data_IF_827172843269
#
_entry.id   IF_827172843269
#
_cell.length_a   1.000
_cell.length_b   1.000
_cell.length_c   1.000
_cell.angle_alpha   90.00
_cell.angle_beta   90.00
_cell.angle_gamma   90.00
#
_symmetry.space_group_name_H-M   'P 1'
#
loop_
_entity.id
_entity.type
_entity.pdbx_description
1 polymer ?
#
# COMPACT_ATOMS: atom_id res chain seq x y z
N UNK A 1 0.15 10.97 24.96
CA UNK A 1 1.22 11.13 24.89
C UNK A 1 1.81 9.50 24.58
N UNK A 2 3.24 9.51 24.44
CA UNK A 2 3.79 8.31 24.40
C UNK A 2 3.40 7.46 25.96
N UNK A 3 3.92 6.61 25.98
CA UNK A 3 3.87 5.46 27.56
C UNK A 3 5.28 5.76 28.14
N UNK A 4 6.23 5.95 27.16
CA UNK A 4 7.85 7.30 27.30
C UNK A 4 7.86 8.28 26.71
N UNK A 5 7.43 9.36 26.92
CA UNK A 5 7.40 9.82 26.16
C UNK A 5 9.00 10.82 26.56
N UNK A 6 9.55 10.83 27.66
CA UNK A 6 10.96 11.46 27.77
C UNK A 6 11.92 10.50 27.12
N UNK A 7 11.57 9.29 27.16
CA UNK A 7 12.17 8.02 26.48
C UNK A 7 12.41 8.44 25.18
N UNK A 8 11.27 8.54 24.64
CA UNK A 8 11.09 8.54 23.19
C UNK A 8 11.54 10.05 22.44
N UNK A 9 11.50 11.15 23.34
CA UNK A 9 12.54 12.73 22.91
C UNK A 9 14.28 12.08 23.33
N UNK A 10 14.06 11.84 23.91
CA UNK A 10 15.80 11.53 24.12
C UNK A 10 16.18 10.44 23.04
N UNK A 11 15.48 9.35 22.46
CA UNK A 11 15.91 8.44 21.24
C UNK A 11 15.82 9.14 20.43
N UNK A 12 14.51 9.98 19.83
CA UNK A 12 14.54 11.15 19.01
C UNK A 12 16.20 12.23 18.27
N UNK A 13 16.04 12.55 20.00
CA UNK A 13 17.43 13.37 19.87
C UNK A 13 18.57 12.73 19.48
N UNK A 14 18.83 11.33 19.38
CA UNK A 14 20.21 11.15 18.81
C UNK A 14 19.92 10.36 17.58
N UNK A 15 19.00 10.27 17.04
CA UNK A 15 18.68 10.15 15.53
C UNK A 15 19.37 11.23 14.71
N UNK A 16 20.80 11.09 14.10
CA UNK A 16 21.60 12.11 13.36
C UNK A 16 20.41 12.42 12.02
N UNK A 17 20.37 13.33 11.65
CA UNK A 17 19.93 14.23 10.74
C UNK A 17 20.71 13.94 9.19
N UNK A 18 20.26 12.83 8.57
CA UNK A 18 21.08 12.31 7.19
C UNK A 18 21.07 13.60 6.83
N UNK A 19 22.72 13.83 6.93
CA UNK A 19 23.23 15.04 6.35
C UNK A 19 22.55 14.77 4.78
N UNK A 20 22.10 16.07 3.89
CA UNK A 20 21.20 16.37 2.61
C UNK A 20 21.40 15.08 1.57
N UNK A 21 20.50 14.69 1.94
CA UNK A 21 20.20 12.90 1.18
C UNK A 21 20.42 13.41 -0.01
N UNK A 22 21.49 12.66 -0.30
CA UNK A 22 21.76 12.35 -1.98
C UNK A 22 20.11 11.45 -2.51
N UNK A 23 19.67 11.90 -3.41
CA UNK A 23 18.95 10.99 -4.37
C UNK A 23 19.07 9.57 -4.13
N UNK A 24 20.61 9.00 -3.97
CA UNK A 24 21.01 7.99 -3.66
C UNK A 24 21.19 7.04 -2.75
N UNK A 25 21.02 7.89 -1.37
CA UNK A 25 20.82 7.58 -0.02
C UNK A 25 20.05 6.33 0.51
N UNK A 26 20.36 5.24 -0.27
CA UNK A 26 19.37 4.01 0.23
C UNK A 26 19.36 3.41 1.80
N UNK A 27 20.35 3.78 2.45
CA UNK A 27 20.45 3.24 3.16
C UNK A 27 19.86 3.27 4.77
N UNK A 28 18.69 4.00 4.54
CA UNK A 28 17.82 4.07 5.80
C UNK A 28 17.89 4.37 7.36
N UNK A 29 18.70 4.36 7.76
CA UNK A 29 19.52 4.13 9.11
C UNK A 29 18.61 5.23 10.08
N UNK A 30 19.01 6.38 9.55
CA UNK A 30 17.76 7.19 10.86
C UNK A 30 16.37 7.12 10.44
N UNK A 31 16.10 6.47 9.50
CA UNK A 31 14.34 6.07 9.83
C UNK A 31 14.02 4.37 10.29
N UNK A 32 15.14 3.65 10.09
CA UNK A 32 14.78 2.79 11.13
C UNK A 32 15.39 3.17 12.67
N UNK A 33 15.88 3.58 12.79
CA UNK A 33 15.87 4.68 14.24
C UNK A 33 15.06 5.02 14.53
N UNK A 34 13.93 5.37 13.61
CA UNK A 34 12.81 6.35 14.21
C UNK A 34 12.03 5.47 14.53
N UNK A 35 11.70 4.54 13.46
CA UNK A 35 10.55 3.69 13.88
C UNK A 35 11.11 2.32 14.94
N UNK A 36 12.38 2.33 15.02
CA UNK A 36 12.82 1.46 16.85
C UNK A 36 12.89 2.54 17.93
N UNK A 37 12.79 4.02 17.39
CA UNK A 37 12.43 4.58 18.95
C UNK A 37 10.70 4.58 19.48
N UNK A 38 9.60 4.51 17.77
CA UNK A 38 8.25 4.23 18.40
C UNK A 38 8.66 2.82 18.76
N UNK A 39 8.82 1.90 18.62
CA UNK A 39 8.50 0.70 19.42
C UNK A 39 9.09 0.50 20.61
N UNK A 40 10.06 0.81 21.02
CA UNK A 40 10.58 1.01 21.95
C UNK A 40 9.82 2.05 23.26
N UNK A 41 9.27 2.95 22.79
CA UNK A 41 9.25 3.69 23.49
C UNK A 41 7.78 4.76 23.54
N UNK A 42 7.22 3.96 22.70
CA UNK A 42 5.48 4.98 22.32
C UNK A 42 5.01 3.77 21.74
N UNK A 43 4.96 2.38 22.03
CA UNK A 43 4.41 1.54 21.66
C UNK A 43 3.00 1.36 21.99
N UNK A 44 2.73 2.11 23.01
CA UNK A 44 0.87 2.49 22.77
C UNK A 44 0.36 3.16 21.64
N UNK A 45 1.16 3.74 20.82
CA UNK A 45 1.06 4.80 19.52
C UNK A 45 1.06 3.58 18.25
N UNK A 46 1.64 2.74 18.01
CA UNK A 46 1.92 1.83 16.97
C UNK A 46 0.91 0.92 16.11
N UNK A 47 -0.30 1.24 16.23
CA UNK A 47 -1.36 0.96 15.29
C UNK A 47 -2.05 2.25 14.77
N UNK A 48 -1.84 3.36 15.74
CA UNK A 48 -2.65 4.64 15.16
C UNK A 48 -2.09 4.86 13.50
N UNK A 49 -3.03 5.73 12.83
CA UNK A 49 -3.11 6.59 11.76
C UNK A 49 -1.56 7.31 11.18
N UNK A 50 -0.82 7.92 12.40
CA UNK A 50 0.19 8.40 12.01
C UNK A 50 1.35 7.53 12.00
N UNK A 51 1.07 6.67 13.02
CA UNK A 51 2.50 5.62 12.74
C UNK A 51 2.38 4.92 11.59
N UNK A 52 1.28 4.26 10.74
CA UNK A 52 1.04 3.51 9.95
C UNK A 52 2.07 4.12 8.68
N UNK A 53 0.86 5.53 8.59
CA UNK A 53 2.01 6.37 7.50
C UNK A 53 3.18 6.60 7.49
N UNK A 54 3.62 6.89 8.57
CA UNK A 54 5.52 7.31 8.60
C UNK A 54 5.72 5.62 8.30
N UNK A 55 5.49 4.36 8.57
CA UNK A 55 5.95 3.49 8.20
C UNK A 55 5.98 3.27 6.75
N UNK A 56 4.60 3.70 5.81
CA UNK A 56 4.63 3.73 4.28
C UNK A 56 5.55 4.26 3.66
N UNK A 57 5.62 5.85 4.52
CA UNK A 57 6.58 6.34 3.81
C UNK A 57 8.17 5.40 3.93
N UNK A 58 8.26 5.26 5.22
CA UNK A 58 9.44 4.15 4.97
C UNK A 58 10.10 3.35 4.09
N UNK A 59 8.82 2.67 3.87
CA UNK A 59 9.03 1.03 3.02
C UNK A 59 9.03 2.08 1.34
N UNK A 60 8.08 2.74 0.97
CA UNK A 60 8.68 3.48 -0.22
C UNK A 60 9.85 3.99 -0.06
N UNK A 61 10.47 4.23 0.46
CA UNK A 61 12.23 4.80 0.22
C UNK A 61 13.31 3.88 0.51
N UNK A 62 12.88 2.60 1.35
CA UNK A 62 13.76 1.96 2.28
C UNK A 62 13.68 0.47 0.87
N UNK A 63 14.58 -0.34 1.16
CA UNK A 63 14.67 -1.19 0.54
C UNK A 63 13.19 -2.44 1.30
N UNK A 64 12.38 -2.86 0.19
CA UNK A 64 11.55 -4.24 0.56
C UNK A 64 11.69 -4.85 1.15
N UNK A 65 13.14 -5.35 2.13
CA UNK A 65 13.45 -6.50 2.94
C UNK A 65 13.38 -6.11 4.00
N UNK A 66 13.13 -4.65 5.00
CA UNK A 66 13.09 -4.48 6.32
C UNK A 66 11.76 -4.78 6.92
N UNK A 67 11.70 -5.43 7.68
CA UNK A 67 11.07 -5.91 8.64
C UNK A 67 10.33 -4.60 9.42
N UNK A 68 9.11 -4.16 9.08
CA UNK A 68 8.74 -3.02 10.06
C UNK A 68 7.94 -3.57 11.35
N UNK A 69 8.33 -2.83 12.18
CA UNK A 69 7.81 -3.06 13.60
C UNK A 69 6.55 -2.88 13.87
N UNK A 70 5.57 -3.92 14.55
CA UNK A 70 3.69 -3.94 14.47
C UNK A 70 3.05 -3.00 13.09
N UNK A 71 3.95 -3.60 11.75
CA UNK A 71 3.18 -3.27 10.31
C UNK A 71 2.96 -4.49 9.93
N UNK A 72 1.88 -4.80 8.95
CA UNK A 72 0.51 -3.67 9.19
C UNK A 72 -0.11 -3.95 10.56
N UNK A 73 -0.68 -2.90 10.87
CA UNK A 73 -1.55 -3.37 12.32
C UNK A 73 -2.22 -4.65 12.34
N UNK A 74 -2.44 -5.07 13.56
CA UNK A 74 -3.40 -6.49 13.27
C UNK A 74 -4.89 -5.92 13.04
N UNK A 75 -5.58 -6.60 12.42
CA UNK A 75 -7.41 -6.60 12.39
C UNK A 75 -7.72 -6.01 13.76
N UNK A 76 -8.86 -5.05 13.59
CA UNK A 76 -9.12 -4.16 15.20
C UNK A 76 -8.27 -4.07 16.38
N UNK A 77 -7.44 -3.51 15.97
CA UNK A 77 -6.30 -3.25 16.72
C UNK A 77 -7.02 -2.14 17.75
N UNK A 78 -6.80 -1.84 19.15
CA UNK A 78 -7.08 -0.99 19.69
C UNK A 78 -6.21 0.27 19.71
N UNK A 79 -7.07 1.43 19.64
CA UNK A 79 -6.51 2.70 18.91
C UNK A 79 -5.83 1.91 17.79
N UNK A 80 -6.45 1.83 16.94
CA UNK A 80 -5.99 1.33 15.83
C UNK A 80 -6.34 2.42 14.82
N UNK A 81 -5.63 2.80 13.60
CA UNK A 81 -6.65 3.93 12.41
C UNK A 81 -7.89 2.98 12.21
N UNK A 82 -8.53 3.74 11.70
CA UNK A 82 -10.11 3.46 10.99
C UNK A 82 -9.85 2.65 9.80
N UNK A 83 -9.16 3.52 9.39
CA UNK A 83 -8.43 2.22 7.86
C UNK A 83 -7.21 1.64 8.26
N UNK A 84 -6.76 0.59 7.99
CA UNK A 84 -5.64 -0.53 7.99
C UNK A 84 -5.04 0.17 6.78
N UNK A 85 -3.91 1.10 6.64
CA UNK A 85 -2.85 1.81 5.68
C UNK A 85 -2.11 0.99 5.29
N UNK A 86 -1.63 0.58 6.54
CA UNK A 86 -0.83 -0.98 6.23
C UNK A 86 -1.11 -1.87 5.09
N UNK A 87 -2.46 -2.73 5.46
CA UNK A 87 -3.05 -3.77 4.36
C UNK A 87 -3.40 -3.01 3.33
N UNK A 88 -3.78 -1.78 3.28
CA UNK A 88 -3.90 -1.24 1.89
C UNK A 88 -2.82 -0.89 1.17
N UNK A 89 -1.30 -0.93 1.35
CA UNK A 89 -0.36 -0.32 0.82
C UNK A 89 -0.17 -1.60 0.36
N UNK A 90 -0.08 -2.56 1.41
CA UNK A 90 0.61 -4.71 1.13
C UNK A 90 -0.37 -4.71 -0.50
N UNK A 91 -1.74 -4.35 -0.36
CA UNK A 91 -2.37 -4.91 -1.50
C UNK A 91 -2.28 -4.33 -2.62
N UNK A 92 -1.89 -2.86 -2.83
CA UNK A 92 -1.21 -2.11 -3.76
C UNK A 92 0.15 -2.97 -4.30
N UNK A 93 0.84 -3.16 -3.09
CA UNK A 93 2.13 -4.02 -3.52
C UNK A 93 2.28 -4.95 -4.51
N UNK A 94 0.90 -5.93 -4.15
CA UNK A 94 0.72 -7.13 -4.41
C UNK A 94 0.11 -7.15 -5.65
N UNK A 95 -0.55 -6.13 -6.04
CA UNK A 95 -1.29 -5.98 -7.25
C UNK A 95 -0.50 -5.55 -8.38
N UNK A 96 0.70 -4.71 -7.55
CA UNK A 96 1.63 -3.88 -8.68
C UNK A 96 2.71 -5.34 -9.13
N UNK A 97 3.18 -5.89 -7.62
CA UNK A 97 3.85 -7.19 -8.31
C UNK A 97 3.24 -8.11 -9.11
N UNK A 98 1.81 -8.49 -8.77
CA UNK A 98 0.96 -9.15 -9.89
C UNK A 98 1.19 -9.10 -10.97
N UNK A 99 1.12 -7.38 -11.51
CA UNK A 99 1.00 -6.73 -12.71
C UNK A 99 2.14 -6.79 -13.41
N UNK A 100 3.30 -6.44 -12.76
CA UNK A 100 4.48 -6.95 -13.26
C UNK A 100 4.79 -8.00 -14.11
N UNK A 101 4.29 -9.09 -12.80
CA UNK A 101 4.89 -10.45 -13.33
C UNK A 101 3.81 -11.29 -14.29
N UNK A 102 2.44 -10.32 -14.71
CA UNK A 102 1.74 -10.85 -16.06
C UNK A 102 2.46 -9.95 -17.04
N UNK A 103 2.86 -8.93 -17.30
CA UNK A 103 3.50 -8.12 -17.88
C UNK A 103 4.98 -8.95 -18.75
N UNK A 104 5.56 -9.63 -18.01
CA UNK A 104 6.97 -9.77 -17.74
C UNK A 104 6.41 -11.54 -18.69
N UNK A 105 5.59 -12.46 -18.04
CA UNK A 105 5.36 -13.36 -18.77
C UNK A 105 4.84 -13.14 -20.22
N UNK A 106 3.87 -11.90 -20.63
CA UNK A 106 3.68 -11.49 -22.00
C UNK A 106 4.87 -11.58 -22.56
N UNK A 107 6.09 -11.28 -22.07
CA UNK A 107 7.04 -10.47 -23.17
C UNK A 107 7.94 -11.90 -22.83
N UNK A 108 7.55 -12.34 -22.43
CA UNK A 108 8.23 -14.42 -22.86
C UNK A 108 7.85 -15.00 -23.77
N UNK A 109 6.31 -14.76 -24.05
CA UNK A 109 5.62 -15.27 -25.59
C UNK A 109 6.08 -14.60 -26.83
N UNK A 110 6.95 -13.41 -26.36
CA UNK A 110 7.31 -13.05 -27.77
C UNK A 110 8.28 -13.38 -28.27
N UNK A 111 7.53 -14.91 -28.92
CA UNK A 111 8.75 -15.31 -30.59
C UNK A 111 9.23 -14.20 -31.11
N UNK A 112 10.22 -14.22 -31.78
CA UNK A 112 10.21 -13.46 -33.23
C UNK A 112 9.41 -12.90 -34.40
N UNK A 113 8.35 -13.50 -34.05
CA UNK A 113 7.25 -13.32 -34.96
C UNK A 113 6.25 -12.09 -35.12
N UNK A 114 6.57 -11.73 -35.87
CA UNK A 114 5.75 -10.51 -35.86
C UNK A 114 4.43 -9.98 -36.27
N UNK A 115 3.73 -11.48 -36.28
CA UNK A 115 2.13 -11.32 -36.58
C UNK A 115 1.59 -11.74 -35.19
N UNK A 116 2.27 -11.83 -33.81
CA UNK A 116 1.60 -11.74 -31.95
C UNK A 116 1.91 -10.66 -31.93
N UNK A 117 2.54 -9.45 -32.26
CA UNK A 117 3.16 -8.56 -32.02
C UNK A 117 1.36 -7.51 -31.26
N UNK A 118 0.48 -7.38 -32.20
CA UNK A 118 -0.59 -6.62 -31.47
C UNK A 118 -1.68 -7.64 -30.56
N UNK A 119 -1.38 -8.52 -30.51
CA UNK A 119 -1.89 -9.94 -29.17
C UNK A 119 -1.25 -9.78 -27.80
N UNK A 120 0.16 -9.43 -27.88
CA UNK A 120 1.28 -9.02 -26.71
C UNK A 120 0.74 -7.95 -26.77
N UNK A 121 1.20 -7.05 -27.14
CA UNK A 121 0.25 -5.44 -26.87
C UNK A 121 -0.79 -5.53 -25.68
N UNK A 122 -1.37 -6.28 -26.56
CA UNK A 122 -2.91 -6.26 -26.12
C UNK A 122 -2.92 -6.64 -24.60
N UNK A 123 -2.43 -8.15 -24.66
CA UNK A 123 -2.45 -8.56 -23.12
C UNK A 123 -1.47 -7.96 -22.34
N UNK A 124 -0.07 -7.20 -22.99
CA UNK A 124 0.25 -6.33 -21.91
C UNK A 124 -0.19 -5.18 -21.56
N UNK A 125 -0.99 -4.63 -22.33
CA UNK A 125 -2.48 -3.72 -21.74
C UNK A 125 -3.31 -4.14 -20.63
N UNK A 126 -3.90 -5.13 -20.75
CA UNK A 126 -4.98 -5.66 -20.27
C UNK A 126 -4.06 -6.21 -18.88
N UNK A 127 -2.92 -6.87 -18.96
CA UNK A 127 -1.88 -7.23 -17.20
C UNK A 127 -2.03 -5.41 -16.61
N UNK A 128 -1.77 -4.30 -17.00
CA UNK A 128 -1.08 -2.81 -16.77
C UNK A 128 -3.17 -2.35 -16.01
N UNK A 129 -3.86 -3.18 -17.19
CA UNK A 129 -5.49 -2.28 -16.47
C UNK A 129 -5.67 -3.04 -15.32
N UNK A 130 -5.65 -4.56 -15.44
CA UNK A 130 -5.60 -4.84 -14.15
C UNK A 130 -4.82 -4.80 -12.82
N UNK A 131 -3.57 -4.34 -13.44
CA UNK A 131 -2.76 -3.62 -11.89
C UNK A 131 -3.66 -2.35 -11.47
N UNK A 132 -3.65 -1.58 -12.33
CA UNK A 132 -4.43 0.13 -11.69
C UNK A 132 -5.73 -0.57 -11.08
N UNK A 133 -6.10 -0.79 -11.69
CA UNK A 133 -8.14 -1.23 -11.07
C UNK A 133 -8.02 -2.23 -10.36
N UNK A 134 -7.25 -3.29 -9.92
CA UNK A 134 -6.99 -3.84 -8.71
C UNK A 134 -6.42 -3.14 -7.53
N UNK A 135 -5.58 -2.42 -8.19
CA UNK A 135 -4.48 -0.83 -7.16
C UNK A 135 -6.57 0.09 -6.49
N UNK A 136 -6.62 0.62 -7.34
CA UNK A 136 -8.04 0.99 -7.10
C UNK A 136 -9.07 0.22 -6.07
N UNK A 137 -9.57 -0.79 -6.69
CA UNK A 137 -10.34 -1.85 -5.95
C UNK A 137 -9.34 -2.34 -4.05
N UNK A 138 -8.37 -2.31 -4.18
CA UNK A 138 -7.89 -2.45 -3.16
C UNK A 138 -8.24 -1.49 -2.37
N UNK A 139 -8.25 -0.37 -2.56
CA UNK A 139 -9.10 1.17 -1.47
C UNK A 139 -10.26 1.01 -0.57
N UNK A 140 -11.27 0.68 -2.00
CA UNK A 140 -12.18 0.50 -1.59
C UNK A 140 -12.51 -0.82 -0.66
N UNK A 141 -11.80 -2.35 -0.91
CA UNK A 141 -12.25 -3.47 -0.24
C UNK A 141 -11.55 -3.54 1.41
N UNK A 142 -10.56 -2.28 1.54
CA UNK A 142 -10.01 -2.51 2.86
C UNK A 142 -10.37 -1.22 3.59
N UNK A 143 -10.83 -0.44 3.06
CA UNK A 143 -11.40 0.94 3.68
C UNK A 143 -12.37 1.40 2.97
N UNK A 144 -13.63 0.88 3.14
CA UNK A 144 -15.16 1.41 2.50
C UNK A 144 -15.63 2.64 3.17
N UNK A 145 -16.34 3.04 2.59
CA UNK A 145 -16.62 4.88 2.48
C UNK A 145 -15.37 5.83 3.36
N UNK A 146 -14.04 5.86 3.29
CA UNK A 146 -13.04 6.28 3.08
C UNK A 146 -12.55 6.93 2.39
N UNK A 147 -12.68 8.29 2.67
CA UNK A 147 -11.81 9.39 1.31
C UNK A 147 -10.74 8.93 0.32
N UNK A 148 -10.99 8.22 -0.88
CA UNK A 148 -9.79 7.25 -1.24
C UNK A 148 -8.43 8.18 -1.47
N UNK A 149 -8.84 9.28 -1.43
CA UNK A 149 -7.62 10.78 -1.15
C UNK A 149 -6.82 10.52 0.02
N UNK A 150 -7.12 9.96 0.90
CA UNK A 150 -6.62 9.94 2.22
C UNK A 150 -5.74 8.36 2.15
N UNK A 151 -5.70 7.33 1.04
CA UNK A 151 -5.83 6.31 1.86
C UNK A 151 -4.87 5.77 0.63
N UNK A 152 -4.42 6.64 -0.48
CA UNK A 152 -3.79 6.17 -1.33
C UNK A 152 -4.07 6.46 -3.24
N UNK A 153 -5.47 6.90 -3.14
CA UNK A 153 -5.70 6.90 -4.73
C UNK A 153 -4.47 7.95 -5.67
N UNK A 154 -4.10 8.89 -4.68
CA UNK A 154 -2.78 9.81 -5.54
C UNK A 154 -2.23 8.87 -6.06
N UNK A 155 -1.51 7.73 -5.25
CA UNK A 155 -0.14 6.62 -5.64
C UNK A 155 -0.82 6.45 -6.26
N UNK A 156 -1.44 5.48 -6.66
CA UNK A 156 -2.19 4.34 -7.74
C UNK A 156 -2.02 5.21 -9.00
N UNK A 157 -3.00 6.73 -9.17
CA UNK A 157 -3.69 7.51 -10.11
C UNK A 157 -1.58 8.20 -10.87
N UNK A 158 -0.76 8.09 -9.75
CA UNK A 158 0.69 8.06 -10.17
C UNK A 158 0.98 6.98 -10.83
N UNK A 159 1.16 5.99 -10.25
CA UNK A 159 1.33 4.42 -10.68
C UNK A 159 0.99 4.45 -12.60
N UNK A 160 -0.58 4.74 -12.64
CA UNK A 160 -1.13 5.16 -14.01
C UNK A 160 -0.28 5.62 -15.11
N UNK A 161 -0.03 6.98 -14.81
CA UNK A 161 0.55 7.97 -15.05
C UNK A 161 2.24 7.32 -15.76
N UNK A 162 2.84 6.92 -15.02
CA UNK A 162 4.05 6.07 -15.21
C UNK A 162 4.17 4.65 -15.94
N UNK A 163 2.83 3.89 -15.90
CA UNK A 163 2.64 2.72 -17.22
C UNK A 163 2.40 3.46 -17.98
N UNK A 164 2.14 4.78 -18.23
CA UNK A 164 1.85 5.83 -19.65
C UNK A 164 0.57 4.70 -20.18
N UNK A 165 -0.81 4.51 -19.33
CA UNK A 165 -2.03 4.16 -19.84
C UNK A 165 -3.04 4.82 -19.50
N UNK A 166 -3.56 4.71 -20.56
CA UNK A 166 -4.95 5.58 -21.16
C UNK A 166 -6.08 4.61 -20.04
N UNK A 167 -6.09 5.04 -18.95
CA UNK A 167 -7.15 4.07 -17.97
C UNK A 167 -8.82 4.13 -18.16
N UNK A 168 -9.09 5.17 -18.89
CA UNK A 168 -10.41 4.86 -19.58
C UNK A 168 -10.99 3.77 -21.08
N UNK A 169 -9.51 3.38 -21.42
CA UNK A 169 -10.01 2.25 -22.29
C UNK A 169 -10.05 0.74 -21.48
N UNK A 170 -9.42 0.72 -20.51
CA UNK A 170 -9.25 -0.42 -19.72
C UNK A 170 -10.39 -1.47 -18.99
N UNK A 171 -11.88 -0.56 -19.74
CA UNK A 171 -13.02 -1.22 -18.93
C UNK A 171 -13.47 -2.50 -19.99
N UNK A 172 -13.27 -2.99 -21.41
CA UNK A 172 -13.08 -3.85 -21.54
C UNK A 172 -12.39 -4.75 -21.25
N UNK A 173 -11.02 -4.57 -20.39
CA UNK A 173 -10.44 -5.66 -19.98
C UNK A 173 -10.92 -6.20 -18.27
N UNK A 174 -11.38 -5.03 -18.28
CA UNK A 174 -11.94 -5.20 -16.63
C UNK A 174 -13.43 -5.94 -16.12
N UNK A 175 -13.97 -5.66 -17.55
CA UNK A 175 -15.77 -6.43 -17.18
C UNK A 175 -14.88 -7.78 -17.49
N UNK A 176 -15.95 -8.74 -16.88
CA UNK A 176 -16.30 -10.16 -16.95
C UNK A 176 -15.19 -10.94 -16.37
N UNK A 177 -14.86 -10.23 -14.93
CA UNK A 177 -13.92 -11.14 -14.12
C UNK A 177 -12.29 -11.70 -15.32
N UNK A 178 -12.06 -11.13 -16.11
CA UNK A 178 -11.03 -11.53 -16.71
C UNK A 178 -9.71 -11.27 -16.38
N UNK A 179 -9.20 -10.05 -15.09
CA UNK A 179 -8.50 -9.76 -14.23
C UNK A 179 -8.26 -11.19 -13.19
N UNK A 180 -9.43 -11.81 -12.79
CA UNK A 180 -9.37 -12.57 -11.62
C UNK A 180 -9.32 -13.82 -12.76
N UNK A 181 -10.00 -14.36 -13.61
CA UNK A 181 -9.84 -15.60 -14.22
C UNK A 181 -8.69 -15.86 -14.86
N UNK A 182 -8.35 -15.27 -16.03
CA UNK A 182 -7.63 -15.10 -16.86
C UNK A 182 -6.11 -14.91 -16.62
N UNK A 183 -6.06 -13.86 -15.84
CA UNK A 183 -5.10 -13.49 -15.18
C UNK A 183 -4.35 -13.68 -14.14
N UNK A 184 -5.30 -14.25 -12.89
CA UNK A 184 -5.26 -14.57 -11.82
C UNK A 184 -4.48 -13.49 -10.89
N UNK A 185 -5.27 -12.51 -11.03
CA UNK A 185 -4.96 -11.12 -10.12
C UNK A 185 -5.49 -12.26 -8.85
N UNK A 186 -5.78 -11.09 -7.69
CA UNK A 186 -6.62 -11.23 -6.34
C UNK A 186 -8.03 -11.40 -6.27
N UNK A 187 -8.78 -11.84 -6.03
CA UNK A 187 -10.42 -11.41 -5.54
C UNK A 187 -10.47 -11.11 -4.58
N UNK A 188 -9.70 -11.55 -3.52
CA UNK A 188 -10.09 -10.33 -1.73
C UNK A 188 -8.26 -10.63 -1.59
N UNK A 189 -7.72 -9.51 -0.86
CA UNK A 189 -6.63 -9.14 -0.13
C UNK A 189 -6.88 -8.91 1.12
N UNK A 190 -5.63 -9.00 2.39
CA UNK A 190 -5.89 -9.15 3.49
C UNK A 190 -5.80 -7.94 3.97
N UNK A 191 -7.28 -7.96 5.14
CA UNK A 191 -8.01 -6.66 5.72
C UNK A 191 -8.93 -6.41 4.92
N UNK A 192 -9.33 -6.89 3.95
CA UNK A 192 -10.71 -6.78 3.37
C UNK A 192 -12.02 -6.76 3.80
N UNK A 193 -12.75 -5.97 3.80
CA UNK A 193 -14.33 -6.18 4.59
C UNK A 193 -15.14 -6.45 3.25
N UNK A 194 -14.90 -6.58 1.79
CA UNK A 194 -15.37 -7.17 0.75
C UNK A 194 -14.81 -7.71 -0.11
N UNK A 195 -15.05 -8.43 -1.13
CA UNK A 195 -14.21 -9.25 -2.30
C UNK A 195 -14.00 -7.65 -2.64
N UNK A 196 -12.64 -7.96 -3.52
CA UNK A 196 -12.57 -6.44 -4.85
C UNK A 196 -13.31 -6.62 -5.76
N UNK A 197 -14.08 -4.85 -6.24
CA UNK A 197 -14.92 -4.75 -7.43
C UNK A 197 -14.06 -4.43 -8.24
N UNK A 198 -13.16 -4.58 -9.19
CA UNK A 198 -12.22 -3.79 -10.09
C UNK A 198 -13.00 -2.53 -10.45
N UNK A 199 -11.89 -1.64 -10.53
CA UNK A 199 -12.87 -0.19 -10.84
C UNK A 199 -12.60 -0.23 -12.30
N UNK A 200 -13.59 0.75 -13.36
CA UNK A 200 -12.87 1.16 -14.32
C UNK A 200 -13.12 2.76 -14.28
N UNK A 201 -12.96 3.33 -15.24
CA UNK A 201 -12.64 4.53 -15.13
C UNK A 201 -13.96 5.65 -15.01
N UNK A 202 -14.74 4.98 -15.59
CA UNK A 202 -16.14 5.53 -15.56
C UNK A 202 -16.48 5.78 -13.54
N UNK A 203 -16.15 4.73 -13.12
CA UNK A 203 -16.59 4.13 -11.83
C UNK A 203 -15.60 5.33 -10.82
N UNK A 204 -14.50 5.85 -11.45
CA UNK A 204 -13.87 6.37 -10.39
C UNK A 204 -14.43 7.57 -9.29
N UNK A 205 -15.10 8.27 -10.53
CA UNK A 205 -15.87 9.27 -10.24
C UNK A 205 -16.79 9.42 -8.81
N UNK A 206 -17.55 8.35 -8.81
CA UNK A 206 -18.78 8.09 -8.24
C UNK A 206 -17.73 7.51 -7.10
N UNK A 207 -16.66 6.53 -6.88
CA UNK A 207 -15.55 6.26 -6.10
C UNK A 207 -15.15 7.62 -4.94
N UNK A 208 -14.62 8.66 -5.79
CA UNK A 208 -13.95 9.08 -4.78
C UNK A 208 -15.28 10.59 -4.39
N UNK A 209 -16.38 10.53 -5.41
CA UNK A 209 -17.35 11.56 -4.53
C UNK A 209 -18.64 10.60 -2.98
N UNK A 210 -18.58 9.17 -3.44
CA UNK A 210 -19.22 8.31 -2.32
C UNK A 210 -18.92 8.06 -0.94
N UNK A 211 -17.40 8.35 -1.15
CA UNK A 211 -16.60 7.90 0.06
C UNK A 211 -15.72 9.40 1.06
N UNK A 212 -16.36 9.66 1.69
CA UNK A 212 -16.00 10.75 2.44
C UNK A 212 -15.25 10.68 4.06
N UNK A 213 -15.62 9.63 4.43
CA UNK A 213 -15.21 9.42 5.65
C UNK A 213 -13.67 9.80 6.01
N UNK A 214 -13.56 10.44 6.69
CA UNK A 214 -11.93 10.83 7.57
C UNK A 214 -11.17 9.64 8.11
N UNK A 215 -9.62 9.39 7.75
CA UNK A 215 -8.89 8.86 8.51
C UNK A 215 -8.61 9.44 9.98
N UNK A 216 -8.76 8.19 10.69
CA UNK A 216 -8.98 8.98 12.05
C UNK A 216 -8.41 7.78 13.06
N UNK A 217 -8.22 8.04 14.41
CA UNK A 217 -7.42 6.89 15.37
C UNK A 217 -8.97 6.53 16.06
N UNK A 218 -9.18 5.26 16.33
CA UNK A 218 -10.42 4.59 16.86
C UNK A 218 -10.13 4.70 18.42
N UNK A 219 -11.03 4.73 19.20
CA UNK A 219 -11.07 4.71 21.14
C UNK A 219 -10.02 3.51 21.23
N UNK A 220 -9.52 3.69 22.81
CA UNK A 220 -8.91 3.07 23.42
C UNK A 220 -7.37 3.03 23.46
N UNK A 221 -6.70 2.12 24.05
CA UNK A 221 -5.50 2.58 24.90
C UNK A 221 -4.39 1.11 24.92
N UNK A 222 -3.85 1.15 24.16
CA UNK A 222 -2.94 -0.65 24.39
C UNK A 222 -2.12 0.22 26.04
N UNK A 223 -2.44 -1.25 26.43
CA UNK A 223 -2.24 -1.36 28.38
C UNK A 223 -0.79 -2.33 28.26
N UNK A 224 -0.29 -3.00 27.19
CA UNK A 224 0.79 -4.15 27.31
C UNK A 224 1.65 -3.82 26.00
N UNK A 225 2.62 -3.71 25.78
CA UNK A 225 3.21 -3.68 24.43
C UNK A 225 2.56 -5.17 23.66
N UNK A 226 3.00 -4.67 22.49
CA UNK A 226 2.60 -5.64 21.99
C UNK A 226 3.56 -6.95 21.30
N UNK A 227 3.44 -8.26 21.39
CA UNK A 227 4.18 -9.08 21.40
C UNK A 227 5.76 -9.52 22.07
N UNK A 228 5.19 -8.36 23.63
CA UNK A 228 6.36 -8.71 24.29
C UNK A 228 7.74 -7.37 24.04
N UNK A 229 8.21 -7.46 25.43
CA UNK A 229 9.41 -6.25 25.73
C UNK A 229 10.67 -6.08 25.06
N UNK A 230 10.86 -6.69 23.92
CA UNK A 230 11.88 -6.33 23.12
C UNK A 230 11.36 -6.91 21.39
N UNK A 231 12.07 -5.78 20.93
CA UNK A 231 12.99 -6.48 18.98
C UNK A 231 13.74 -5.73 19.38
N UNK A 232 14.12 -7.18 19.08
CA UNK A 232 15.96 -7.22 18.85
C UNK A 232 16.25 -7.14 17.00
N UNK A 233 16.72 -6.21 16.53
CA UNK A 233 17.45 -5.79 15.36
C UNK A 233 18.66 -6.77 14.86
#
# INVERSE_FOLDING_TARGET
GCIDEPGFLVCQSKIKPSKKLNYNDRNCVGREEELACFASHCWNKVYQCEYQQNAIKFIGKCSPSTQIPYFPAPANATNGCSCNLGNVYLAISNTTSKGISCQKEVRKQNTTDREEEPQNIRQGEHCKCCQISGSYASLDAICPNTNPLDIGFKYVAQMNKRADLDFNTCEKYIMQRSCVQELGFPESVDGAFRSMTYLAASNLMSFTESNTAMVTNNVGTILSPPGGSTFTW
#
